data_IF_728659775873
#
_entry.id   IF_728659775873
#
_cell.length_a   1.000
_cell.length_b   1.000
_cell.length_c   1.000
_cell.angle_alpha   90.00
_cell.angle_beta   90.00
_cell.angle_gamma   90.00
#
_symmetry.space_group_name_H-M   'P 1'
#
loop_
_entity.id
_entity.type
_entity.pdbx_description
1 polymer ?
#
# COMPACT_ATOMS: atom_id res chain seq x y z
N UNK A 1 -15.04 -8.40 6.33
CA UNK A 1 -14.71 -7.01 6.65
C UNK A 1 -13.52 -6.89 5.83
N UNK A 2 -12.97 -6.61 4.86
CA UNK A 2 -11.85 -6.13 4.45
C UNK A 2 -11.55 -5.24 3.65
N UNK A 3 -10.05 -5.22 3.50
CA UNK A 3 -9.41 -3.36 3.21
C UNK A 3 -8.75 -3.31 1.73
N UNK A 4 -8.23 -2.31 1.25
CA UNK A 4 -7.73 -1.84 0.08
C UNK A 4 -7.26 -0.82 0.23
N UNK A 5 -5.93 -0.27 -0.03
CA UNK A 5 -5.08 1.38 0.46
C UNK A 5 -5.46 2.19 -0.58
N UNK A 6 -5.93 3.00 -0.37
CA UNK A 6 -5.50 4.38 -0.71
C UNK A 6 -4.31 5.21 0.20
N UNK A 7 -3.94 6.53 -0.47
CA UNK A 7 -2.89 6.96 0.51
C UNK A 7 -3.64 7.90 1.48
N UNK A 8 -3.42 8.20 2.17
CA UNK A 8 -3.96 9.24 3.75
C UNK A 8 -2.96 10.04 4.49
N UNK A 9 -2.78 11.29 4.59
CA UNK A 9 -1.97 11.93 5.25
C UNK A 9 -2.28 11.12 6.85
N UNK A 10 -1.56 10.30 7.59
CA UNK A 10 -1.12 10.02 8.83
C UNK A 10 -1.93 11.16 9.98
N UNK A 11 -3.64 10.97 10.70
CA UNK A 11 -4.08 11.55 11.74
C UNK A 11 -2.73 10.61 12.65
N UNK A 12 -1.71 11.40 12.97
CA UNK A 12 -0.70 10.93 14.13
C UNK A 12 0.80 11.10 13.55
N UNK A 13 1.62 10.65 14.90
CA UNK A 13 3.04 10.80 14.66
C UNK A 13 3.64 9.48 13.88
N UNK A 14 2.58 8.92 13.42
CA UNK A 14 3.38 7.37 12.59
C UNK A 14 4.53 8.05 11.25
N UNK A 15 5.37 7.35 11.54
CA UNK A 15 6.17 7.32 10.13
C UNK A 15 6.46 6.43 9.36
N UNK A 16 6.04 6.33 8.46
CA UNK A 16 6.06 5.20 7.69
C UNK A 16 7.06 5.28 6.10
N UNK A 17 7.69 4.22 6.13
CA UNK A 17 8.70 4.47 4.93
C UNK A 17 8.55 2.88 3.94
N UNK A 18 8.60 3.49 2.35
CA UNK A 18 8.14 2.33 1.70
C UNK A 18 9.94 2.78 0.81
N UNK A 19 10.63 1.73 0.69
CA UNK A 19 11.45 1.43 -0.31
C UNK A 19 11.29 1.43 -1.64
N UNK A 20 11.96 1.63 -3.00
CA UNK A 20 12.06 1.69 -4.65
C UNK A 20 11.53 0.53 -4.45
N UNK A 21 12.44 -0.40 -4.11
CA UNK A 21 12.40 -2.14 -4.68
C UNK A 21 11.31 -3.00 -3.88
N UNK A 22 11.35 -4.49 -4.51
CA UNK A 22 10.52 -5.34 -3.72
C UNK A 22 11.73 -6.08 -2.70
N UNK A 23 12.97 -6.74 -3.61
CA UNK A 23 13.89 -7.02 -2.46
C UNK A 23 14.67 -6.39 -1.94
N UNK A 24 15.77 -6.89 -1.18
CA UNK A 24 17.00 -6.52 -0.75
C UNK A 24 17.86 -7.19 -0.66
N UNK A 25 18.85 -6.77 -1.54
CA UNK A 25 20.38 -6.92 -1.63
C UNK A 25 20.78 -6.91 0.06
N UNK A 26 21.76 -7.91 -0.22
CA UNK A 26 22.37 -7.58 1.05
C UNK A 26 23.33 -6.37 1.39
N UNK A 27 24.07 -5.86 0.68
CA UNK A 27 24.53 -4.80 0.52
C UNK A 27 23.27 -2.98 0.44
N UNK A 28 22.34 -3.55 0.47
CA UNK A 28 21.14 -2.26 1.36
C UNK A 28 20.63 -2.64 2.37
N UNK A 29 21.03 -3.68 3.27
CA UNK A 29 20.42 -3.96 4.34
C UNK A 29 20.17 -2.69 5.32
N UNK A 30 21.07 -1.98 5.48
CA UNK A 30 21.67 -0.90 5.91
C UNK A 30 20.24 0.03 5.96
N UNK A 31 19.85 0.25 5.01
CA UNK A 31 18.50 1.24 4.35
C UNK A 31 17.36 0.86 5.71
N UNK A 32 17.26 -0.19 5.52
CA UNK A 32 16.06 -0.81 6.52
C UNK A 32 16.17 -0.86 8.03
N UNK A 33 17.76 -0.69 8.41
CA UNK A 33 17.95 -1.10 9.89
C UNK A 33 18.39 0.98 10.49
N UNK A 34 18.50 1.78 9.37
CA UNK A 34 18.43 3.16 9.30
C UNK A 34 16.84 3.51 9.45
N UNK A 35 16.07 2.97 8.84
CA UNK A 35 14.76 3.28 8.90
C UNK A 35 14.01 3.20 10.55
N UNK A 36 14.76 2.22 10.78
CA UNK A 36 14.32 1.86 12.01
C UNK A 36 14.92 2.25 13.12
N UNK A 37 16.19 2.35 13.03
CA UNK A 37 16.29 3.49 14.03
C UNK A 37 15.95 4.91 13.61
N UNK A 38 15.27 5.40 12.95
CA UNK A 38 14.55 6.73 12.99
C UNK A 38 13.21 6.67 13.37
N UNK A 39 12.96 5.59 13.92
CA UNK A 39 11.53 5.01 14.31
C UNK A 39 10.27 5.04 12.55
N UNK A 40 10.83 4.78 11.77
CA UNK A 40 9.99 4.54 10.72
C UNK A 40 9.40 3.14 10.53
N UNK A 41 8.07 3.06 9.97
CA UNK A 41 7.91 1.66 10.14
C UNK A 41 8.01 1.09 8.65
N UNK A 42 8.67 -0.11 8.24
CA UNK A 42 8.82 -0.34 6.63
C UNK A 42 7.81 -0.93 5.91
N UNK A 43 7.10 -0.24 5.09
CA UNK A 43 6.14 -1.22 4.10
C UNK A 43 6.62 -0.81 3.38
N UNK A 44 5.92 -2.36 2.70
CA UNK A 44 5.36 -2.78 1.54
C UNK A 44 4.19 -3.03 0.79
N UNK A 45 4.34 -3.82 -0.53
CA UNK A 45 2.70 -4.42 -0.94
C UNK A 45 2.92 -5.83 -1.23
N UNK A 46 1.26 -6.17 -0.98
CA UNK A 46 1.00 -7.90 -1.76
C UNK A 46 0.70 -7.48 -2.84
N UNK A 47 0.41 -6.64 -3.68
CA UNK A 47 -0.19 -6.84 -5.31
C UNK A 47 0.65 -5.54 -5.70
N UNK A 48 1.44 -5.96 -6.78
CA UNK A 48 1.62 -4.50 -7.66
C UNK A 48 0.90 -4.72 -9.01
N UNK A 49 0.23 -3.39 -8.80
CA UNK A 49 -0.80 -3.14 -9.92
C UNK A 49 -0.20 -2.82 -11.40
N UNK A 50 0.83 -2.74 -11.29
CA UNK A 50 2.00 -2.19 -12.99
C UNK A 50 1.22 -1.41 -13.76
N UNK A 51 0.41 -0.44 -13.12
CA UNK A 51 0.08 0.33 -13.61
C UNK A 51 0.84 1.81 -14.55
N UNK A 52 2.27 1.25 -14.50
CA UNK A 52 2.74 2.43 -15.06
C UNK A 52 3.51 1.26 -16.43
N UNK A 53 3.20 -0.01 -16.47
CA UNK A 53 3.74 -0.81 -17.48
C UNK A 53 2.76 -0.60 -19.17
N UNK A 54 1.89 0.20 -18.98
CA UNK A 54 1.15 0.72 -19.93
C UNK A 54 0.11 -0.53 -20.38
N UNK A 55 -0.47 -1.48 -19.11
CA UNK A 55 -1.82 -1.98 -19.53
C UNK A 55 -2.56 -1.82 -19.49
N UNK A 56 -4.10 -2.30 -20.08
CA UNK A 56 -5.39 -1.70 -20.15
C UNK A 56 -5.98 -1.28 -18.44
N UNK A 57 -6.21 -0.59 -18.12
CA UNK A 57 -6.94 -0.22 -16.62
C UNK A 57 -7.92 -1.53 -16.60
N UNK A 58 -8.76 -2.20 -17.59
CA UNK A 58 -9.55 -3.78 -17.04
C UNK A 58 -8.94 -4.29 -16.74
N UNK A 59 -7.66 -4.77 -17.83
CA UNK A 59 -6.88 -5.80 -17.14
C UNK A 59 -6.23 -6.10 -16.02
N UNK A 60 -5.68 -4.21 -15.63
CA UNK A 60 -5.47 -4.48 -14.01
C UNK A 60 -5.84 -4.65 -13.11
N UNK A 61 -7.79 -4.43 -13.14
CA UNK A 61 -8.80 -4.62 -12.27
C UNK A 61 -9.18 -5.92 -12.28
N UNK A 62 -9.13 -6.28 -13.40
CA UNK A 62 -9.35 -7.81 -13.34
C UNK A 62 -8.38 -8.59 -12.61
N UNK A 63 -7.18 -8.42 -13.05
CA UNK A 63 -6.07 -9.21 -12.01
C UNK A 63 -6.11 -9.06 -10.79
N UNK A 64 -6.20 -7.52 -10.22
CA UNK A 64 -6.27 -7.36 -9.01
C UNK A 64 -7.55 -7.90 -8.15
N UNK A 65 -8.90 -8.21 -8.77
CA UNK A 65 -10.23 -7.95 -8.01
C UNK A 65 -9.61 -10.42 -8.05
N UNK A 66 -8.94 -10.90 -8.50
CA UNK A 66 -8.65 -12.15 -8.59
C UNK A 66 -7.78 -12.49 -8.09
N UNK A 67 -6.85 -11.94 -7.03
CA UNK A 67 -5.89 -12.01 -6.23
C UNK A 67 -6.13 -11.14 -5.05
N UNK A 68 -6.76 -9.45 -4.58
CA UNK A 68 -7.04 -9.69 -3.30
C UNK A 68 -7.42 -10.20 -2.70
N UNK A 69 -6.98 -10.53 -1.17
CA UNK A 69 -7.45 -11.03 0.12
C UNK A 69 -7.23 -10.03 1.22
N UNK A 70 -7.82 -10.42 2.41
CA UNK A 70 -7.94 -9.85 3.35
C UNK A 70 -6.56 -9.55 3.66
N UNK A 71 -6.13 -8.22 4.56
CA UNK A 71 -5.11 -7.25 4.69
C UNK A 71 -4.50 -7.49 3.67
N UNK A 72 -4.50 -7.50 1.96
CA UNK A 72 -4.04 -6.59 1.00
C UNK A 72 -3.69 -5.58 0.65
N UNK A 73 -2.33 -4.67 0.83
CA UNK A 73 -1.58 -3.76 0.44
C UNK A 73 -1.47 -3.98 -1.19
N UNK A 74 -2.46 -2.86 -1.65
CA UNK A 74 -1.93 -3.22 -3.58
C UNK A 74 -1.28 -1.46 -3.49
N UNK A 75 0.12 -1.39 -4.71
CA UNK A 75 1.05 -0.68 -4.95
C UNK A 75 0.20 0.23 -6.37
N UNK A 76 0.32 1.06 -6.32
CA UNK A 76 -0.49 2.31 -7.38
C UNK A 76 0.70 3.66 -7.24
N UNK A 77 0.73 4.18 -8.58
CA UNK A 77 1.77 5.14 -8.90
C UNK A 77 1.16 6.14 -9.32
N UNK A 78 1.43 7.94 -8.90
CA UNK A 78 0.63 8.70 -9.38
C UNK A 78 1.73 9.69 -9.32
N UNK A 79 3.37 9.51 -9.72
CA UNK A 79 4.12 10.52 -10.72
C UNK A 79 4.83 9.83 -11.91
N UNK A 80 5.57 10.25 -12.23
CA UNK A 80 6.40 10.16 -13.39
C UNK A 80 5.52 9.67 -14.65
N UNK A 81 5.27 10.74 -15.12
CA UNK A 81 4.29 10.62 -16.85
C UNK A 81 3.00 10.38 -17.14
N UNK A 82 2.24 10.13 -17.98
CA UNK A 82 0.90 9.90 -17.93
C UNK A 82 0.40 9.27 -17.02
N UNK A 83 -0.89 9.19 -16.62
CA UNK A 83 -1.15 8.61 -14.96
C UNK A 83 -2.99 8.10 -15.40
N UNK A 84 -3.27 8.02 -16.18
CA UNK A 84 -4.60 8.26 -16.49
C UNK A 84 -4.97 6.32 -16.46
N UNK A 85 -3.88 5.36 -16.43
CA UNK A 85 -4.10 4.19 -16.56
C UNK A 85 -3.97 4.40 -14.75
N UNK A 86 -3.71 4.48 -14.04
CA UNK A 86 -4.39 4.52 -12.30
C UNK A 86 -5.16 4.84 -12.44
N UNK A 87 -5.97 6.11 -12.53
CA UNK A 87 -7.08 6.80 -12.31
C UNK A 87 -8.11 5.92 -12.81
N UNK A 88 -8.63 5.53 -14.15
CA UNK A 88 -9.29 4.38 -15.09
C UNK A 88 -9.37 3.04 -14.47
N UNK A 89 -8.63 3.01 -13.63
CA UNK A 89 -8.18 1.56 -12.96
C UNK A 89 -8.91 1.52 -11.31
N UNK A 90 -8.61 2.36 -10.94
CA UNK A 90 -9.11 3.05 -9.65
C UNK A 90 -10.92 3.25 -9.33
N UNK A 91 -11.49 3.41 -10.96
CA UNK A 91 -12.80 3.71 -11.13
C UNK A 91 -13.42 2.44 -11.59
N UNK A 92 -12.85 1.36 -11.98
CA UNK A 92 -13.80 0.41 -11.86
C UNK A 92 -13.48 -0.53 -10.50
N UNK A 93 -11.97 -0.49 -10.40
CA UNK A 93 -11.96 -1.77 -9.01
C UNK A 93 -12.55 -0.86 -8.06
N UNK A 94 -12.15 0.58 -7.59
CA UNK A 94 -12.76 0.42 -6.13
C UNK A 94 -14.48 0.38 -5.90
N UNK A 95 -15.59 0.73 -6.88
CA UNK A 95 -16.66 0.00 -6.77
C UNK A 95 -16.58 -1.54 -6.33
N UNK A 96 -16.38 -2.15 -7.47
CA UNK A 96 -16.15 -3.83 -7.29
C UNK A 96 -15.69 -4.20 -5.95
N UNK A 97 -14.65 -3.22 -5.35
CA UNK A 97 -14.44 -4.23 -3.88
C UNK A 97 -15.08 -3.99 -3.13
N UNK A 98 -15.76 -2.60 -3.00
CA UNK A 98 -17.08 -2.19 -2.26
C UNK A 98 -18.01 -3.33 -2.12
N UNK A 99 -18.52 -3.62 -3.05
CA UNK A 99 -19.26 -4.62 -3.78
C UNK A 99 -19.15 -6.55 -3.14
N UNK A 100 -17.80 -6.60 -3.07
CA UNK A 100 -17.63 -7.91 -2.64
C UNK A 100 -17.26 -7.09 -0.87
N UNK A 101 -17.34 -6.56 -0.46
CA UNK A 101 -17.39 -6.25 0.48
C UNK A 101 -16.42 -5.63 1.30
N UNK A 102 -15.57 -5.55 0.53
CA UNK A 102 -14.00 -4.78 0.73
C UNK A 102 -14.35 -2.89 1.36
N UNK A 103 -13.18 -2.48 1.93
CA UNK A 103 -13.34 -1.31 2.75
C UNK A 103 -11.74 -0.81 2.53
N UNK A 104 -11.76 0.55 1.96
CA UNK A 104 -10.32 0.75 1.88
C UNK A 104 -10.00 1.96 3.31
N UNK A 105 -8.72 1.79 3.40
CA UNK A 105 -8.27 2.17 4.86
C UNK A 105 -7.13 2.63 4.87
N UNK A 106 -6.25 3.46 5.41
CA UNK A 106 -4.88 3.92 5.83
C UNK A 106 -4.28 2.76 5.97
N UNK A 107 -2.79 2.60 5.97
CA UNK A 107 -1.87 1.81 6.63
C UNK A 107 -2.05 1.88 8.26
N UNK A 108 -2.20 2.99 8.97
CA UNK A 108 -2.19 3.30 10.04
C UNK A 108 -3.82 2.21 10.46
N UNK A 109 -4.51 2.63 9.99
CA UNK A 109 -6.30 1.72 10.28
C UNK A 109 -5.55 0.40 10.28
N UNK A 110 -5.49 -0.14 9.36
CA UNK A 110 -4.59 -1.68 8.86
C UNK A 110 -4.21 -2.50 10.16
N UNK A 111 -2.69 -1.61 10.46
CA UNK A 111 -2.08 -1.76 11.65
C UNK A 111 -3.06 -2.12 12.89
N UNK A 112 -4.10 -1.21 13.00
CA UNK A 112 -4.49 -1.13 14.33
C UNK A 112 -5.49 -2.51 14.58
N UNK A 113 -6.04 -2.53 13.15
CA UNK A 113 -7.24 -4.03 13.11
C UNK A 113 -6.40 -5.19 13.17
N UNK A 114 -5.07 -5.46 12.88
CA UNK A 114 -4.57 -6.41 13.10
C UNK A 114 -3.60 -6.61 13.90
N UNK A 115 -4.02 -5.48 14.85
CA UNK A 115 -3.73 -5.48 16.84
C UNK A 115 -2.42 -5.18 16.70
N UNK A 116 -1.91 -4.38 15.75
CA UNK A 116 -0.28 -3.54 16.13
C UNK A 116 -0.68 -2.25 16.53
N UNK A 117 -0.67 -2.27 18.06
CA UNK A 117 -0.73 -0.46 18.19
C UNK A 117 0.26 0.90 17.46
N UNK A 118 -0.44 1.37 17.04
CA UNK A 118 0.12 2.72 16.82
C UNK A 118 1.76 2.95 17.57
N UNK A 119 2.67 3.18 16.54
CA UNK A 119 4.09 3.05 17.34
C UNK A 119 3.76 4.29 17.70
N UNK A 120 3.45 4.43 19.28
CA UNK A 120 3.63 5.82 20.02
C UNK A 120 5.00 5.98 20.56
N UNK A 121 5.89 6.38 20.25
CA UNK A 121 7.55 6.76 21.12
C UNK A 121 7.11 7.01 22.38
N UNK A 122 7.01 6.16 23.07
CA UNK A 122 7.11 6.07 24.31
C UNK A 122 8.25 5.59 24.46
N UNK A 123 9.47 6.80 25.03
CA UNK A 123 10.68 6.98 25.97
C UNK A 123 10.35 6.49 27.33
N UNK A 124 10.86 5.30 27.55
CA UNK A 124 11.14 5.51 29.20
C UNK A 124 12.73 6.73 29.49
#
# INVERSE_FOLDING_TARGET
>A
MTTILTWGVPSGNSKYYRRTDSVIPSHQRWIVDLAWSLEYLVVLWSIDSKDWSGLKPSSIAVKILKTVKPGSIILFHDLGGYRDTTVKTLEILLPELTRKGYRCLTVSQLLERAGHASFTSKRD
#
